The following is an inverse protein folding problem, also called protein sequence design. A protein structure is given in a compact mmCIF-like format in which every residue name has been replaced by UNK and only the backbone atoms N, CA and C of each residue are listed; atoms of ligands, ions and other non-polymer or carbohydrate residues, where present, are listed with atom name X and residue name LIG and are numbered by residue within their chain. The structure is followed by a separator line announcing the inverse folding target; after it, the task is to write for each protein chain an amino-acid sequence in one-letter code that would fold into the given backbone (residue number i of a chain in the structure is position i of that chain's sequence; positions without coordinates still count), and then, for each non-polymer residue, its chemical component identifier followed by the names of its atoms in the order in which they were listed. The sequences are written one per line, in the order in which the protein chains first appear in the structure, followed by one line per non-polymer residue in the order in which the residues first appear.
data_IF_106138008588
#
_entry.id   IF_106138008588
#
_cell.length_a   1.000
_cell.length_b   1.000
_cell.length_c   1.000
_cell.angle_alpha   90.00
_cell.angle_beta   90.00
_cell.angle_gamma   90.00
#
_symmetry.space_group_name_H-M   'P 1'
#
loop_
_entity.id
_entity.type
_entity.pdbx_description
1 polymer ?
#
# COMPACT_ATOMS: atom_id res chain seq x y z
N UNK A 1 -7.05 27.84 -16.56
CA UNK A 1 -6.66 26.77 -15.38
C UNK A 1 -6.73 27.75 -14.44
N UNK A 2 -7.43 28.35 -12.95
CA UNK A 2 -7.00 29.79 -12.47
C UNK A 2 -5.23 28.58 -12.21
N UNK A 3 -4.95 30.02 -11.61
CA UNK A 3 -3.95 30.18 -10.64
C UNK A 3 -3.65 29.37 -9.52
N UNK A 4 -4.53 29.30 -8.58
CA UNK A 4 -4.01 29.04 -7.13
C UNK A 4 -4.55 27.26 -7.34
N UNK A 5 -5.53 26.60 -8.59
CA UNK A 5 -5.60 25.38 -9.15
C UNK A 5 -3.90 24.72 -9.31
N UNK A 6 -3.27 25.47 -10.45
CA UNK A 6 -2.22 25.13 -10.96
C UNK A 6 -0.85 24.65 -9.46
N UNK A 7 -0.97 25.78 -8.86
CA UNK A 7 -0.41 25.80 -7.46
C UNK A 7 -0.43 24.22 -6.74
N UNK A 8 -1.89 23.99 -6.71
CA UNK A 8 -2.29 22.70 -5.78
C UNK A 8 -1.92 22.05 -6.63
N UNK A 9 -2.40 21.66 -7.66
CA UNK A 9 -1.55 20.52 -9.16
C UNK A 9 -0.03 20.15 -8.96
N UNK A 10 0.81 21.30 -8.73
CA UNK A 10 2.26 21.05 -8.34
C UNK A 10 2.33 20.94 -7.17
N UNK A 11 1.88 21.48 -5.71
CA UNK A 11 2.40 20.97 -4.55
C UNK A 11 1.64 19.56 -4.30
N UNK A 12 0.69 19.16 -4.78
CA UNK A 12 -0.04 17.62 -4.63
C UNK A 12 0.91 16.42 -5.90
N UNK A 13 1.77 17.06 -6.70
CA UNK A 13 2.42 16.16 -7.92
C UNK A 13 1.39 15.27 -8.48
N UNK A 14 0.30 16.18 -8.58
CA UNK A 14 -0.85 15.08 -9.57
C UNK A 14 -1.02 15.13 -10.91
N UNK A 15 -0.42 14.30 -11.89
CA UNK A 15 -0.59 14.60 -12.99
C UNK A 15 -1.58 14.23 -14.18
N UNK A 16 -1.93 14.83 -14.88
CA UNK A 16 -3.32 14.88 -16.08
C UNK A 16 -3.27 13.54 -16.98
N UNK A 17 -2.10 12.80 -16.81
CA UNK A 17 -1.94 12.08 -17.58
C UNK A 17 -1.09 10.47 -16.93
N UNK A 18 -2.07 9.95 -16.88
CA UNK A 18 -1.58 8.53 -15.58
C UNK A 18 -1.90 6.74 -16.29
N UNK A 19 -1.03 6.14 -16.24
CA UNK A 19 -1.13 4.51 -16.55
C UNK A 19 -1.28 4.32 -15.29
N UNK A 20 -2.29 2.77 -14.97
CA UNK A 20 -2.32 2.11 -13.74
C UNK A 20 -1.09 1.33 -13.77
N UNK A 21 -0.91 0.11 -14.77
CA UNK A 21 -0.08 -0.40 -15.05
C UNK A 21 1.52 0.19 -14.17
N UNK A 22 2.37 1.01 -15.19
CA UNK A 22 2.91 2.16 -14.38
C UNK A 22 2.90 2.57 -13.20
N UNK A 23 1.90 2.95 -13.11
CA UNK A 23 1.90 3.93 -11.42
C UNK A 23 2.15 2.66 -10.80
N UNK A 24 1.61 1.41 -10.61
CA UNK A 24 1.51 0.32 -9.79
C UNK A 24 2.94 -0.09 -9.40
N UNK A 25 3.65 -0.30 -10.78
CA UNK A 25 5.25 -1.04 -10.40
C UNK A 25 5.84 0.16 -10.16
N UNK A 26 5.94 1.30 -10.54
CA UNK A 26 6.24 2.59 -9.94
C UNK A 26 5.95 2.46 -8.30
N UNK A 27 5.15 2.22 -7.77
CA UNK A 27 4.72 2.49 -6.17
C UNK A 27 5.77 0.84 -5.31
N UNK A 28 5.71 0.01 -6.13
CA UNK A 28 6.27 -1.03 -5.50
C UNK A 28 7.42 -0.56 -5.86
N UNK A 29 8.55 -0.61 -6.63
CA UNK A 29 9.62 -0.14 -6.93
C UNK A 29 10.28 0.95 -5.86
N UNK A 30 9.54 1.84 -5.41
CA UNK A 30 9.39 3.10 -4.29
C UNK A 30 9.54 2.64 -2.70
N UNK A 31 8.72 1.57 -2.77
CA UNK A 31 8.37 0.69 -1.15
C UNK A 31 9.80 -0.58 -1.33
N UNK A 32 10.18 -0.70 -2.39
CA UNK A 32 11.17 -2.31 -2.27
C UNK A 32 12.22 -1.21 -2.03
N UNK A 33 12.87 -0.22 -3.02
CA UNK A 33 14.08 0.55 -2.52
C UNK A 33 14.14 1.26 -1.66
N UNK A 34 12.72 1.88 -0.71
CA UNK A 34 13.50 2.27 0.71
C UNK A 34 13.58 1.13 1.51
N UNK A 35 12.44 -0.11 1.57
CA UNK A 35 12.97 -0.92 2.33
C UNK A 35 14.61 -1.34 2.57
N UNK A 36 15.00 -1.52 1.18
CA UNK A 36 16.55 -1.78 1.11
C UNK A 36 17.74 -0.74 1.57
N UNK A 37 17.05 0.46 2.25
CA UNK A 37 18.20 1.56 2.20
C UNK A 37 17.73 1.37 4.11
N UNK A 38 16.75 0.96 4.34
CA UNK A 38 16.69 1.28 5.83
C UNK A 38 16.89 0.13 6.40
N UNK A 39 18.28 0.37 7.31
CA UNK A 39 19.10 -1.16 8.00
C UNK A 39 18.09 -2.03 9.06
N UNK A 40 17.72 -3.16 8.59
CA UNK A 40 17.03 -3.87 9.64
C UNK A 40 15.55 -3.97 9.00
N UNK A 41 15.03 -3.00 8.05
CA UNK A 41 13.73 -3.23 7.21
C UNK A 41 13.50 -4.63 7.19
N UNK A 42 12.40 -5.30 7.65
CA UNK A 42 11.84 -6.23 7.24
C UNK A 42 10.40 -6.51 6.59
N UNK A 43 10.30 -5.66 6.04
CA UNK A 43 9.01 -5.59 5.56
C UNK A 43 7.88 -4.03 5.73
N UNK A 44 7.01 -4.49 6.25
CA UNK A 44 5.67 -3.33 6.23
C UNK A 44 4.45 -3.55 7.45
N UNK A 45 3.88 -2.86 7.42
CA UNK A 45 2.96 -2.48 8.97
C UNK A 45 1.39 -1.76 7.99
N UNK A 46 0.30 -2.51 7.95
CA UNK A 46 -1.00 -1.07 7.52
C UNK A 46 -1.97 -1.64 8.66
N UNK A 47 -2.80 -0.94 9.09
CA UNK A 47 -4.63 -0.85 9.39
C UNK A 47 -5.43 -1.02 7.76
N UNK A 48 -5.83 -1.89 8.07
CA UNK A 48 -6.81 -2.38 6.93
C UNK A 48 -8.34 -2.29 7.24
N UNK A 49 -9.02 -1.04 7.03
CA UNK A 49 -10.57 -0.82 6.92
C UNK A 49 -11.18 -1.43 6.11
N UNK A 50 -10.77 -2.23 4.93
CA UNK A 50 -11.54 -2.54 4.12
C UNK A 50 -12.12 -1.28 2.98
N UNK A 51 -11.58 0.24 3.07
CA UNK A 51 -11.72 1.32 2.49
C UNK A 51 -10.86 0.62 1.13
N UNK A 52 -10.97 1.61 0.28
CA UNK A 52 -10.36 1.82 -1.16
C UNK A 52 -8.83 1.71 -1.04
N UNK A 53 -8.56 2.78 0.22
CA UNK A 53 -7.01 3.22 0.14
C UNK A 53 -6.40 2.45 0.91
N UNK A 54 -6.88 1.67 1.85
CA UNK A 54 -6.23 0.52 2.83
C UNK A 54 -5.91 -0.32 1.81
N UNK A 55 -6.64 -0.92 0.83
CA UNK A 55 -6.80 -2.20 0.01
C UNK A 55 -5.88 -1.94 -0.66
N UNK A 56 -5.71 -0.56 -1.68
CA UNK A 56 -4.67 -0.46 -2.61
C UNK A 56 -3.06 -0.52 -1.85
N UNK A 57 -3.14 0.23 -1.05
CA UNK A 57 -1.75 0.78 -0.14
C UNK A 57 -1.55 -0.80 0.05
N UNK A 58 -1.87 -1.50 1.12
CA UNK A 58 -1.92 -2.67 1.38
C UNK A 58 -1.22 -3.93 0.14
N UNK A 59 -2.30 -3.98 -0.70
CA UNK A 59 -1.99 -4.73 -1.71
C UNK A 59 -0.66 -4.27 -2.77
N UNK A 60 -0.32 -3.21 -2.91
CA UNK A 60 1.20 -2.78 -3.20
C UNK A 60 2.14 -3.05 -2.36
N UNK A 61 1.67 -2.84 -0.60
CA UNK A 61 3.12 -3.56 -0.01
C UNK A 61 3.27 -4.67 0.30
N UNK A 62 2.03 -5.62 -0.10
CA UNK A 62 2.15 -7.21 -0.50
C UNK A 62 3.16 -7.36 -1.40
N UNK A 63 2.60 -6.65 -2.46
CA UNK A 63 3.77 -7.07 -3.48
C UNK A 63 5.46 -6.54 -3.53
N UNK A 64 5.42 -5.73 -3.18
CA UNK A 64 6.61 -5.15 -2.62
C UNK A 64 7.77 -6.03 -1.69
N UNK A 65 6.57 -7.02 -0.75
CA UNK A 65 7.78 -7.75 0.16
C UNK A 65 8.00 -8.97 -0.24
N UNK A 66 6.76 -9.43 -1.10
CA UNK A 66 6.96 -10.43 -2.59
C UNK A 66 8.09 -10.17 -3.46
N UNK A 67 8.30 -9.29 -3.76
CA UNK A 67 9.12 -8.75 -4.44
C UNK A 67 10.63 -9.06 -4.02
N UNK A 68 10.83 -8.16 -2.71
CA UNK A 68 11.51 -8.87 -1.66
C UNK A 68 12.05 -9.86 -1.54
N UNK A 69 11.34 -10.60 -1.25
CA UNK A 69 11.53 -11.81 -0.87
C UNK A 69 12.23 -12.43 -2.10
N UNK A 70 11.70 -12.29 -3.18
CA UNK A 70 12.31 -12.72 -4.48
C UNK A 70 13.80 -12.31 -5.28
N UNK A 71 13.94 -11.26 -4.28
CA UNK A 71 15.36 -10.83 -4.50
C UNK A 71 16.66 -11.25 -2.77
N UNK A 72 15.95 -12.18 -2.52
CA UNK A 72 16.66 -13.23 -1.23
C UNK A 72 16.87 -12.27 -0.05
N UNK A 73 15.77 -11.41 0.35
CA UNK A 73 15.30 -10.82 1.48
C UNK A 73 14.67 -11.47 2.39
N UNK A 74 14.40 -11.52 3.38
CA UNK A 74 13.77 -11.13 4.86
C UNK A 74 12.94 -10.63 4.80
N UNK A 75 11.33 -10.18 4.31
CA UNK A 75 10.25 -9.05 4.37
C UNK A 75 8.93 -9.98 4.53
N UNK A 76 8.35 -9.47 5.72
CA UNK A 76 6.84 -9.49 5.52
C UNK A 76 5.58 -8.14 5.81
N UNK A 77 4.79 -8.54 5.07
CA UNK A 77 3.76 -7.41 4.92
C UNK A 77 2.67 -8.06 6.34
N UNK A 78 2.52 -7.33 6.90
CA UNK A 78 1.40 -7.40 8.17
C UNK A 78 0.14 -6.74 8.23
N UNK A 79 -1.35 -7.35 7.92
CA UNK A 79 -2.29 -6.56 7.67
C UNK A 79 -2.77 -6.33 8.98
N UNK A 80 -3.30 -5.67 9.67
CA UNK A 80 -4.21 -4.96 11.08
C UNK A 80 -4.96 -4.34 11.21
N UNK A 81 -6.18 -5.31 11.85
CA UNK A 81 -7.44 -5.10 11.99
C UNK A 81 -7.68 -4.36 13.28
N UNK A 82 -8.31 -2.76 13.00
CA UNK A 82 -8.24 -1.80 14.39
C UNK A 82 -9.94 -1.57 14.04
N UNK A 83 -10.37 -2.06 14.81
CA UNK A 83 -12.10 -2.12 14.86
C UNK A 83 -12.14 -0.98 16.39
N UNK A 84 -13.00 -0.07 16.48
CA UNK A 84 -14.00 0.33 17.40
C UNK A 84 -14.93 -0.03 17.73
N UNK A 85 -15.57 -1.16 18.85
CA UNK A 85 -16.53 -1.84 19.32
C UNK A 85 -16.91 -2.48 18.16
N UNK A 86 -18.07 -2.40 17.50
CA UNK A 86 -18.95 -4.09 16.36
C UNK A 86 -18.77 -3.47 15.79
N UNK A 87 -17.64 -3.44 14.40
CA UNK A 87 -17.05 -3.39 13.37
C UNK A 87 -18.57 -3.95 12.45
N UNK A 88 -19.19 -2.88 11.44
CA UNK A 88 -20.27 -2.79 11.11
C UNK A 88 -19.96 -2.85 9.50
N UNK A 89 -19.05 -3.16 9.06
CA UNK A 89 -17.80 -2.91 7.57
C UNK A 89 -17.37 -4.27 8.17
N UNK A 90 -17.09 -5.07 8.44
CA UNK A 90 -16.65 -7.07 8.55
C UNK A 90 -16.10 -7.07 7.34
N UNK A 91 -17.85 -7.19 6.18
CA UNK A 91 -17.22 -7.97 5.19
C UNK A 91 -16.72 -7.32 4.34
N UNK A 92 -16.41 -5.97 4.04
CA UNK A 92 -15.39 -4.83 3.32
C UNK A 92 -14.25 -5.13 3.56
N UNK A 93 -13.94 -5.43 5.12
CA UNK A 93 -12.42 -6.01 5.39
C UNK A 93 -12.47 -7.03 5.09
N UNK A 94 -12.91 -8.17 5.23
CA UNK A 94 -12.21 -9.55 4.86
C UNK A 94 -12.36 -9.29 3.29
N UNK A 95 -12.97 -8.80 2.58
CA UNK A 95 -13.46 -8.92 1.11
C UNK A 95 -11.82 -8.24 0.78
N UNK A 96 -11.10 -7.62 1.13
CA UNK A 96 -9.71 -6.53 1.46
C UNK A 96 -8.88 -7.59 1.50
N UNK A 97 -8.93 -8.39 2.75
CA UNK A 97 -7.58 -9.29 3.14
C UNK A 97 -7.58 -10.10 2.08
N UNK A 98 -9.19 -10.85 1.28
CA UNK A 98 -8.78 -11.77 0.11
C UNK A 98 -8.16 -11.01 -0.63
N UNK A 99 -8.36 -9.73 -0.53
CA UNK A 99 -7.94 -9.49 -2.19
C UNK A 99 -6.55 -9.50 -2.06
N UNK A 100 -5.71 -8.83 -0.86
CA UNK A 100 -4.58 -8.35 -0.03
C UNK A 100 -3.61 -9.43 -0.18
N UNK A 101 -3.65 -10.96 0.04
CA UNK A 101 -3.26 -11.89 0.52
C UNK A 101 -2.03 -11.43 1.57
N UNK A 102 -2.21 -10.80 2.67
CA UNK A 102 -1.03 -10.58 3.58
C UNK A 102 -0.08 -11.71 4.01
N UNK A 103 0.73 -12.08 3.92
CA UNK A 103 1.30 -12.75 5.07
C UNK A 103 1.37 -12.97 6.56
N UNK A 104 0.66 -12.18 7.37
CA UNK A 104 0.12 -12.03 7.96
C UNK A 104 -0.46 -11.44 8.85
N UNK A 105 -1.82 -12.00 9.31
CA UNK A 105 -3.09 -10.52 9.47
C UNK A 105 -3.06 -10.76 10.64
N UNK A 106 -3.54 -9.52 11.64
CA UNK A 106 -3.53 -9.46 13.14
C UNK A 106 -4.64 -8.36 13.66
#
# INVERSE_FOLDING_TARGET
MRDAQQEIIAALGVTSVWDAASETKRRIQFLVEYAKRVPGCRGFVLGVSGGQDSSLAARIAQLAVQQLRSDGHEAEFIAVRLPYGTQLDEDDAQLALQFIQADRVT
#
